data_IF_216385482611
#
_entry.id   IF_216385482611
#
_cell.length_a   1.000
_cell.length_b   1.000
_cell.length_c   1.000
_cell.angle_alpha   90.00
_cell.angle_beta   90.00
_cell.angle_gamma   90.00
#
_symmetry.space_group_name_H-M   'P 1'
#
loop_
_entity.id
_entity.type
_entity.pdbx_description
1 polymer ?
#
# COMPACT_ATOMS: atom_id res chain seq x y z
N UNK A 1 -11.99 16.46 -6.53
CA UNK A 1 -12.08 16.06 -5.18
C UNK A 1 -13.48 15.32 -4.78
N UNK A 2 -13.28 14.31 -4.06
CA UNK A 2 -14.58 13.26 -3.86
C UNK A 2 -15.13 13.20 -2.08
N UNK A 3 -16.15 13.17 -1.72
CA UNK A 3 -16.34 12.43 -0.42
C UNK A 3 -17.23 11.00 -0.43
N UNK A 4 -16.75 10.03 0.89
CA UNK A 4 -17.34 9.14 0.58
C UNK A 4 -17.97 9.05 2.45
N UNK A 5 -18.78 8.15 2.39
CA UNK A 5 -19.34 8.12 3.87
C UNK A 5 -18.60 7.78 4.82
N UNK A 6 -18.69 7.92 5.99
CA UNK A 6 -17.79 7.04 6.93
C UNK A 6 -18.40 5.78 7.57
N UNK A 7 -19.31 5.57 7.78
CA UNK A 7 -19.87 4.36 7.70
C UNK A 7 -20.40 3.46 6.22
N UNK A 8 -19.88 2.34 6.44
CA UNK A 8 -20.36 1.15 5.42
C UNK A 8 -20.99 0.17 5.77
N UNK A 9 -22.16 -0.58 4.54
CA UNK A 9 -22.11 -1.90 4.36
C UNK A 9 -20.64 -2.82 4.80
N UNK A 10 -20.50 -3.46 4.86
CA UNK A 10 -19.75 -4.79 5.50
C UNK A 10 -19.56 -5.35 4.20
N UNK A 11 -18.76 -5.47 3.68
CA UNK A 11 -18.10 -6.32 2.35
C UNK A 11 -16.99 -6.78 2.80
N UNK A 12 -17.01 -8.35 2.54
CA UNK A 12 -15.36 -8.86 2.59
C UNK A 12 -14.41 -8.44 2.03
N UNK A 13 -14.24 -7.53 1.01
CA UNK A 13 -12.78 -6.91 0.52
C UNK A 13 -12.92 -5.69 1.44
N UNK A 14 -13.70 -5.44 2.40
CA UNK A 14 -13.20 -4.68 3.82
C UNK A 14 -12.12 -5.16 4.49
N UNK A 15 -10.75 -4.44 4.73
CA UNK A 15 -10.03 -4.42 5.71
C UNK A 15 -10.60 -5.50 6.93
N UNK A 16 -10.21 -6.47 7.47
CA UNK A 16 -9.88 -6.58 9.26
C UNK A 16 -10.12 -5.78 10.28
N UNK A 17 -9.41 -4.87 10.18
CA UNK A 17 -9.13 -4.02 10.94
C UNK A 17 -9.96 -2.96 10.99
N UNK A 18 -11.33 -3.13 10.73
CA UNK A 18 -12.44 -2.38 10.57
C UNK A 18 -13.37 -2.63 11.84
N UNK A 19 -14.03 -1.57 12.43
CA UNK A 19 -15.11 -1.43 13.21
C UNK A 19 -16.60 -2.11 12.91
N UNK A 20 -16.70 -3.20 13.43
CA UNK A 20 -18.04 -3.66 13.08
C UNK A 20 -19.05 -2.62 14.27
N UNK A 21 -19.89 -2.20 13.29
CA UNK A 21 -21.54 -1.54 14.34
C UNK A 21 -22.41 -2.16 14.53
N UNK A 22 -23.15 -2.43 15.85
CA UNK A 22 -24.07 -3.25 16.14
C UNK A 22 -25.53 -2.74 15.55
N UNK A 23 -25.93 -3.61 14.82
CA UNK A 23 -27.12 -3.62 14.09
C UNK A 23 -28.19 -4.25 14.67
N UNK A 24 -29.75 -3.79 14.40
CA UNK A 24 -30.58 -4.83 14.49
C UNK A 24 -30.70 -6.31 13.91
N UNK A 25 -31.12 -7.37 14.82
CA UNK A 25 -31.19 -8.44 14.24
C UNK A 25 -31.85 -8.01 12.92
N UNK A 26 -31.68 -8.72 12.02
CA UNK A 26 -31.95 -8.62 9.98
C UNK A 26 -31.68 -7.65 9.18
N UNK A 27 -30.90 -6.89 10.24
CA UNK A 27 -29.95 -5.49 9.43
C UNK A 27 -28.92 -6.07 8.85
N UNK A 28 -28.81 -5.21 7.69
CA UNK A 28 -26.93 -5.34 7.36
C UNK A 28 -26.31 -4.78 7.76
N UNK A 29 -25.45 -5.72 8.45
CA UNK A 29 -23.81 -5.51 8.85
C UNK A 29 -23.21 -4.20 8.60
N UNK A 30 -23.11 -2.87 9.26
CA UNK A 30 -22.25 -2.04 9.35
C UNK A 30 -20.74 -2.10 9.65
N UNK A 31 -20.01 -1.32 8.97
CA UNK A 31 -18.81 -0.81 9.58
C UNK A 31 -18.30 0.63 9.30
N UNK A 32 -17.43 1.26 9.97
CA UNK A 32 -16.40 2.40 10.89
C UNK A 32 -15.21 1.92 9.43
N UNK A 33 -15.09 2.86 8.45
CA UNK A 33 -13.86 2.48 7.07
C UNK A 33 -12.74 2.52 8.17
N UNK A 34 -11.73 1.91 7.44
CA UNK A 34 -10.41 1.74 8.05
C UNK A 34 -9.33 2.06 7.18
N UNK A 35 -9.75 2.34 6.05
CA UNK A 35 -9.13 2.79 4.71
C UNK A 35 -10.27 3.46 3.90
N UNK A 36 -9.86 4.41 2.87
CA UNK A 36 -10.88 5.26 1.62
C UNK A 36 -10.95 4.32 0.52
N UNK A 37 -9.75 3.94 -0.15
CA UNK A 37 -9.55 2.95 -1.62
C UNK A 37 -10.62 2.26 -1.61
N UNK A 38 -11.12 1.65 -1.10
CA UNK A 38 -12.06 0.82 -1.73
C UNK A 38 -13.13 1.47 -1.88
N UNK A 39 -13.74 2.71 -1.52
CA UNK A 39 -14.78 3.44 -0.93
C UNK A 39 -14.52 4.34 -2.60
N UNK A 40 -13.63 4.04 -2.81
CA UNK A 40 -12.94 5.58 -4.32
C UNK A 40 -13.06 4.06 -4.95
N UNK A 41 -12.75 2.84 -5.46
CA UNK A 41 -12.72 1.86 -5.92
C UNK A 41 -14.20 1.63 -6.53
N UNK A 42 -15.01 1.55 -5.17
CA UNK A 42 -16.62 1.35 -5.73
C UNK A 42 -17.22 2.75 -6.32
N UNK A 43 -16.70 3.87 -5.93
CA UNK A 43 -17.69 4.55 -6.56
C UNK A 43 -17.19 5.31 -8.17
N UNK A 44 -16.43 4.79 -8.28
CA UNK A 44 -15.39 4.82 -9.72
C UNK A 44 -16.26 3.72 -10.42
N UNK A 45 -16.48 2.62 -9.82
CA UNK A 45 -17.29 1.80 -10.74
C UNK A 45 -18.86 1.99 -10.85
N UNK A 46 -19.25 2.55 -9.56
CA UNK A 46 -20.61 2.69 -8.79
C UNK A 46 -21.40 3.54 -10.22
N UNK A 47 -20.44 4.65 -9.64
CA UNK A 47 -21.05 6.21 -10.31
C UNK A 47 -20.30 6.34 -11.01
N UNK A 48 -18.87 6.81 -11.60
CA UNK A 48 -18.36 6.97 -12.69
C UNK A 48 -18.13 6.23 -13.70
N UNK A 49 -18.75 5.08 -14.06
CA UNK A 49 -18.62 4.06 -14.91
C UNK A 49 -18.13 4.81 -16.36
N UNK A 50 -19.31 5.50 -16.10
CA UNK A 50 -19.78 6.51 -17.80
C UNK A 50 -18.21 7.47 -17.98
N UNK A 51 -17.61 7.78 -17.14
CA UNK A 51 -16.35 8.97 -17.27
C UNK A 51 -15.58 8.60 -17.74
N UNK A 52 -14.50 8.71 -18.72
CA UNK A 52 -13.07 8.91 -19.29
C UNK A 52 -12.36 8.41 -18.74
N UNK A 53 -11.63 7.62 -19.14
CA UNK A 53 -10.45 6.93 -18.05
C UNK A 53 -8.60 7.35 -18.90
N UNK A 54 -7.99 7.95 -18.04
CA UNK A 54 -7.63 7.04 -16.17
C UNK A 54 -8.74 8.60 -15.37
N UNK A 55 -9.46 7.87 -14.78
CA UNK A 55 -9.96 9.11 -13.76
C UNK A 55 -8.84 9.17 -12.37
N UNK A 56 -8.72 10.56 -12.29
CA UNK A 56 -7.97 11.08 -11.16
C UNK A 56 -9.01 11.95 -9.93
N UNK A 57 -8.54 11.15 -9.13
CA UNK A 57 -9.51 11.24 -7.99
C UNK A 57 -9.25 11.19 -6.68
N UNK A 58 -8.93 12.85 -6.08
CA UNK A 58 -8.42 13.45 -4.77
C UNK A 58 -9.88 12.97 -3.82
N UNK A 59 -9.06 13.03 -2.18
CA UNK A 59 -9.75 12.50 -1.26
C UNK A 59 -9.66 12.67 0.47
N UNK A 60 -10.26 13.39 1.04
CA UNK A 60 -9.77 13.39 2.55
C UNK A 60 -10.77 13.05 3.46
N UNK A 61 -10.55 12.98 4.41
CA UNK A 61 -11.71 11.96 5.75
C UNK A 61 -10.95 11.26 6.56
N UNK A 62 -11.90 11.22 7.87
CA UNK A 62 -10.79 10.51 9.05
C UNK A 62 -11.17 8.95 8.73
N UNK A 63 -10.56 8.00 9.28
CA UNK A 63 -10.59 6.82 8.93
C UNK A 63 -10.65 6.74 10.36
N UNK A 64 -10.92 5.03 10.91
CA UNK A 64 -11.17 4.58 12.43
C UNK A 64 -10.49 3.07 12.20
N UNK A 65 -9.46 1.95 13.28
CA UNK A 65 -8.85 0.97 12.99
C UNK A 65 -9.01 0.65 14.37
N UNK A 66 -9.78 -0.79 14.85
CA UNK A 66 -9.38 -1.68 15.58
C UNK A 66 -7.80 -1.50 16.53
N UNK A 67 -7.06 -1.52 15.54
CA UNK A 67 -5.79 -1.59 16.10
C UNK A 67 -4.65 -0.22 15.36
N UNK A 68 -4.28 0.39 16.57
CA UNK A 68 -3.10 1.08 15.53
C UNK A 68 -2.06 0.55 15.09
N UNK A 69 -0.72 1.09 14.13
CA UNK A 69 0.24 0.69 14.19
C UNK A 69 1.37 0.56 15.23
N UNK A 70 2.94 0.23 15.31
CA UNK A 70 3.67 0.67 16.34
C UNK A 70 3.81 2.20 15.86
N UNK A 71 3.76 2.60 14.33
CA UNK A 71 4.32 4.08 14.36
C UNK A 71 3.18 5.50 14.41
N UNK A 72 1.90 4.56 14.43
CA UNK A 72 0.72 5.14 14.68
C UNK A 72 -0.26 4.39 15.30
N UNK A 73 -0.48 5.04 16.59
CA UNK A 73 -1.02 3.96 17.77
C UNK A 73 -2.20 4.51 17.95
N UNK A 74 -2.48 5.61 17.19
CA UNK A 74 -4.04 6.49 17.55
C UNK A 74 -4.71 5.58 16.34
N UNK A 75 -5.90 4.93 16.63
CA UNK A 75 -6.86 4.84 15.97
C UNK A 75 -8.20 5.10 15.19
N UNK A 76 -8.12 6.47 15.70
CA UNK A 76 -8.65 7.63 14.16
C UNK A 76 -7.60 8.86 13.78
N UNK A 77 -7.08 8.67 12.78
CA UNK A 77 -6.99 9.62 12.30
C UNK A 77 -7.41 10.69 10.60
N UNK A 78 -7.13 11.49 10.36
CA UNK A 78 -7.26 12.19 9.11
C UNK A 78 -6.33 11.23 7.87
N UNK A 79 -7.15 10.90 6.89
CA UNK A 79 -6.42 10.33 5.49
C UNK A 79 -6.98 11.57 4.45
N UNK A 80 -5.53 11.81 3.91
CA UNK A 80 -5.38 12.40 2.73
C UNK A 80 -5.01 11.46 1.58
N UNK A 81 -5.45 11.26 0.40
CA UNK A 81 -4.77 10.93 -0.36
C UNK A 81 -5.36 11.33 -2.23
N UNK A 82 -4.78 10.47 -3.58
CA UNK A 82 -5.37 10.18 -4.49
C UNK A 82 -4.76 9.18 -5.23
N UNK A 83 -6.71 8.82 -5.91
CA UNK A 83 -6.15 7.43 -7.16
C UNK A 83 -6.09 7.85 -8.73
N UNK A 84 -4.90 7.06 -9.22
CA UNK A 84 -5.40 7.19 -10.58
C UNK A 84 -5.71 5.76 -11.20
N UNK A 85 -6.90 5.65 -11.61
CA UNK A 85 -7.78 4.42 -12.31
C UNK A 85 -8.27 4.22 -13.54
N UNK A 86 -7.49 3.36 -14.22
CA UNK A 86 -7.77 2.74 -15.27
C UNK A 86 -6.58 3.06 -16.61
N UNK A 87 -5.32 3.16 -15.47
CA UNK A 87 -4.32 3.45 -16.55
C UNK A 87 -3.56 2.16 -16.06
N UNK A 88 -1.99 2.02 -17.23
CA UNK A 88 -1.53 1.12 -16.96
C UNK A 88 0.07 1.35 -17.52
N UNK A 89 0.16 2.49 -17.97
CA UNK A 89 1.76 3.19 -18.42
C UNK A 89 2.21 3.58 -16.68
N UNK A 90 3.51 2.89 -16.42
CA UNK A 90 4.16 3.11 -15.57
C UNK A 90 4.62 4.95 -15.50
N UNK A 91 4.27 5.81 -16.19
CA UNK A 91 4.03 7.07 -16.11
C UNK A 91 3.15 7.38 -14.92
N UNK A 92 2.34 6.65 -14.97
CA UNK A 92 1.18 6.74 -14.21
C UNK A 92 1.36 6.91 -12.70
N UNK A 93 2.57 6.04 -12.16
CA UNK A 93 2.87 5.44 -11.23
C UNK A 93 3.94 6.78 -10.44
N UNK A 94 4.66 7.33 -11.90
CA UNK A 94 5.75 8.42 -11.78
C UNK A 94 4.65 9.74 -11.49
N UNK A 95 3.66 9.93 -12.43
CA UNK A 95 2.66 10.74 -11.85
C UNK A 95 2.01 10.79 -10.17
N UNK A 96 1.69 10.15 -9.91
CA UNK A 96 1.00 9.78 -8.50
C UNK A 96 2.38 10.23 -7.60
N UNK A 97 3.48 9.54 -7.79
CA UNK A 97 4.96 9.75 -7.58
C UNK A 97 5.16 11.10 -6.93
N UNK A 98 5.59 12.02 -8.50
CA UNK A 98 5.70 13.53 -8.06
C UNK A 98 4.21 14.16 -7.19
N UNK A 99 2.98 13.63 -7.23
CA UNK A 99 1.85 14.64 -6.94
C UNK A 99 1.99 14.69 -5.29
N UNK A 100 2.79 12.71 -5.18
CA UNK A 100 2.63 12.73 -3.41
C UNK A 100 3.99 13.72 -2.85
N UNK A 101 4.65 13.62 -3.46
CA UNK A 101 6.35 14.17 -3.06
C UNK A 101 6.38 15.98 -2.96
N UNK A 102 5.26 16.75 -4.08
CA UNK A 102 5.38 17.83 -4.34
C UNK A 102 4.23 18.39 -3.56
N UNK A 103 3.08 17.65 -2.95
CA UNK A 103 1.85 17.64 -1.98
C UNK A 103 2.68 17.71 -0.61
N UNK A 104 3.83 17.23 -0.32
CA UNK A 104 4.40 17.40 0.96
C UNK A 104 5.35 18.12 0.95
N UNK A 105 6.00 18.67 0.11
CA UNK A 105 7.16 19.38 0.51
C UNK A 105 6.37 20.66 0.16
N UNK A 106 5.11 21.36 -0.44
CA UNK A 106 4.00 22.16 -0.54
C UNK A 106 3.43 22.59 0.90
N UNK A 107 3.08 21.85 1.99
CA UNK A 107 2.90 21.82 3.52
C UNK A 107 4.45 22.12 4.45
N UNK A 108 5.18 21.96 3.58
CA UNK A 108 6.78 22.46 4.18
C UNK A 108 7.35 21.29 4.81
N UNK A 109 7.84 19.82 4.17
CA UNK A 109 7.63 18.69 4.95
C UNK A 109 9.33 18.60 3.94
N UNK A 110 10.50 18.65 4.75
CA UNK A 110 11.46 18.88 4.54
C UNK A 110 12.22 17.18 4.43
N UNK A 111 13.53 16.92 3.78
CA UNK A 111 13.97 15.18 3.81
C UNK A 111 13.04 14.80 3.54
N UNK A 112 12.17 14.15 2.45
CA UNK A 112 11.52 13.33 2.30
C UNK A 112 11.87 12.30 1.48
N UNK A 113 12.17 11.02 2.06
CA UNK A 113 12.36 9.55 1.09
C UNK A 113 11.36 9.13 0.95
N UNK A 114 11.37 8.41 -0.67
CA UNK A 114 10.02 7.57 -1.02
C UNK A 114 11.14 6.15 -1.61
N UNK A 115 10.62 5.39 -1.06
CA UNK A 115 11.28 3.97 -1.22
C UNK A 115 10.30 3.26 -1.33
N UNK A 116 10.87 2.70 -2.92
CA UNK A 116 9.89 1.98 -4.23
C UNK A 116 10.33 0.38 -3.97
N UNK A 117 9.37 -0.44 -3.44
CA UNK A 117 9.42 -1.90 -4.16
C UNK A 117 8.25 -2.52 -4.80
N UNK A 118 8.26 -3.51 -5.29
CA UNK A 118 7.57 -4.28 -6.28
C UNK A 118 7.49 -5.64 -5.31
N UNK A 119 6.07 -6.16 -5.45
CA UNK A 119 5.93 -7.35 -4.90
C UNK A 119 6.16 -8.58 -6.40
N UNK A 120 6.47 -7.76 -7.57
CA UNK A 120 6.16 -8.63 -8.62
C UNK A 120 7.78 -9.83 -8.32
N UNK A 121 8.65 -8.78 -8.33
CA UNK A 121 10.36 -9.48 -7.95
C UNK A 121 10.24 -10.08 -6.81
N UNK A 122 9.55 -10.13 -5.77
CA UNK A 122 9.47 -10.91 -4.50
C UNK A 122 8.85 -12.06 -4.77
N UNK A 123 7.54 -12.10 -5.54
CA UNK A 123 6.87 -13.29 -5.52
C UNK A 123 7.68 -14.37 -6.76
N UNK A 124 8.26 -13.85 -8.08
CA UNK A 124 9.19 -14.51 -8.55
C UNK A 124 9.97 -15.24 -7.52
N UNK A 125 10.41 -14.47 -6.82
CA UNK A 125 11.66 -15.24 -6.14
C UNK A 125 10.91 -16.07 -5.37
N UNK A 126 9.76 -16.12 -4.37
CA UNK A 126 8.99 -16.69 -4.06
C UNK A 126 8.42 -18.00 -4.43
N UNK A 127 8.58 -17.95 -5.69
CA UNK A 127 8.02 -19.26 -6.21
C UNK A 127 9.02 -20.06 -6.97
N UNK A 128 10.27 -20.00 -6.93
CA UNK A 128 11.08 -20.52 -7.16
C UNK A 128 11.83 -21.65 -5.84
N UNK A 129 10.77 -21.17 -4.53
CA UNK A 129 11.42 -21.78 -3.09
C UNK A 129 9.89 -22.65 -2.99
N UNK A 130 10.60 -24.29 -3.34
CA UNK A 130 9.07 -24.84 -2.77
C UNK A 130 8.75 -25.61 -1.11
N UNK A 131 9.88 -25.14 -0.19
CA UNK A 131 9.82 -25.89 1.28
C UNK A 131 9.24 -24.29 1.81
N UNK A 132 7.82 -25.34 2.26
CA UNK A 132 7.26 -24.17 2.98
C UNK A 132 7.50 -23.18 3.99
N UNK A 133 8.28 -24.41 4.80
CA UNK A 133 9.53 -23.29 6.58
C UNK A 133 10.70 -22.86 5.83
N UNK A 134 11.22 -22.80 4.65
CA UNK A 134 12.08 -22.09 4.30
C UNK A 134 11.68 -20.77 4.05
N UNK A 135 10.96 -21.15 3.38
CA UNK A 135 9.86 -19.50 2.61
C UNK A 135 9.32 -19.15 3.33
N UNK A 136 8.83 -19.18 4.65
CA UNK A 136 8.72 -18.60 6.43
C UNK A 136 9.64 -17.59 6.65
N UNK A 137 10.61 -18.46 6.94
CA UNK A 137 12.41 -17.58 7.22
C UNK A 137 12.91 -17.00 6.44
N UNK A 138 12.54 -17.21 4.73
CA UNK A 138 13.11 -16.51 3.98
C UNK A 138 12.35 -15.09 4.00
N UNK A 139 10.88 -15.17 4.24
CA UNK A 139 10.15 -13.90 4.74
C UNK A 139 10.44 -13.23 5.54
N UNK A 140 10.54 -13.90 6.33
CA UNK A 140 10.47 -12.95 7.88
C UNK A 140 12.28 -12.23 7.69
N UNK A 141 13.19 -13.08 6.93
CA UNK A 141 14.37 -12.11 6.73
C UNK A 141 14.31 -10.85 6.03
N UNK A 142 13.47 -10.95 4.92
CA UNK A 142 13.13 -9.63 4.11
C UNK A 142 12.77 -9.14 5.09
N UNK A 143 11.14 -9.17 5.76
CA UNK A 143 10.62 -8.34 6.45
C UNK A 143 12.15 -7.06 7.82
N UNK A 144 12.69 -7.91 8.03
CA UNK A 144 13.58 -7.63 8.87
C UNK A 144 14.80 -6.85 8.52
N UNK A 145 14.98 -6.72 7.10
CA UNK A 145 15.78 -6.12 5.88
C UNK A 145 17.26 -6.84 6.18
N UNK A 146 17.14 -7.89 6.87
CA UNK A 146 18.53 -9.20 7.01
C UNK A 146 18.99 -9.29 5.25
N UNK A 147 19.80 -8.72 4.98
CA UNK A 147 20.56 -9.42 3.92
C UNK A 147 21.42 -10.45 4.16
N UNK A 148 22.21 -10.33 5.26
CA UNK A 148 23.27 -11.30 5.61
C UNK A 148 22.78 -12.59 5.95
N UNK A 149 21.61 -12.82 6.71
CA UNK A 149 21.01 -13.97 7.16
C UNK A 149 19.91 -14.61 6.01
N UNK A 150 19.65 -13.84 5.03
CA UNK A 150 19.22 -14.43 3.73
C UNK A 150 19.95 -15.04 2.64
N UNK A 151 20.91 -14.29 3.05
CA UNK A 151 22.18 -14.95 1.92
C UNK A 151 22.65 -16.35 2.11
N UNK A 152 22.88 -16.31 3.42
CA UNK A 152 23.34 -17.99 3.86
C UNK A 152 21.98 -18.52 3.87
N UNK A 153 20.80 -18.32 3.51
CA UNK A 153 19.50 -19.39 3.66
C UNK A 153 19.08 -19.69 2.39
N UNK A 154 19.65 -19.16 0.83
CA UNK A 154 19.92 -19.11 -0.39
C UNK A 154 20.71 -19.72 -1.21
N UNK A 155 20.13 -20.38 -2.00
CA UNK A 155 21.17 -20.58 -2.96
C UNK A 155 22.38 -19.92 -3.94
N UNK A 156 23.56 -19.63 -3.99
CA UNK A 156 24.48 -18.30 -4.65
C UNK A 156 23.54 -18.57 -5.72
N UNK A 157 23.13 -18.86 -7.15
CA UNK A 157 22.71 -18.54 -7.72
C UNK A 157 21.74 -17.07 -7.97
N UNK A 158 21.27 -17.27 -6.44
CA UNK A 158 20.10 -16.20 -6.13
C UNK A 158 20.75 -14.97 -5.58
N UNK A 159 22.28 -14.58 -5.07
CA UNK A 159 22.69 -13.49 -4.15
C UNK A 159 22.62 -12.51 -4.92
N UNK A 160 22.63 -12.45 -6.14
CA UNK A 160 22.80 -11.45 -6.77
C UNK A 160 21.06 -10.71 -6.80
N UNK A 161 20.67 -11.75 -7.46
CA UNK A 161 19.46 -10.52 -7.71
C UNK A 161 18.87 -10.48 -6.22
N UNK A 162 18.67 -11.04 -5.37
CA UNK A 162 18.69 -10.67 -3.89
C UNK A 162 19.42 -9.07 -4.11
N UNK A 163 20.61 -9.03 -3.93
CA UNK A 163 21.62 -7.83 -3.41
C UNK A 163 20.75 -6.87 -4.71
N UNK A 164 20.14 -6.97 -5.81
CA UNK A 164 19.80 -5.68 -6.04
C UNK A 164 18.39 -5.64 -6.13
N UNK A 165 17.66 -6.41 -5.48
CA UNK A 165 16.54 -6.10 -4.74
C UNK A 165 16.79 -5.06 -3.93
N UNK A 166 17.49 -5.59 -2.82
CA UNK A 166 17.93 -4.69 -1.88
C UNK A 166 18.48 -3.30 -1.95
N UNK A 167 19.67 -3.29 -3.29
CA UNK A 167 19.71 -2.62 -3.41
C UNK A 167 19.13 -0.93 -4.00
N UNK A 168 17.39 -1.72 -4.61
CA UNK A 168 16.71 -0.66 -4.65
C UNK A 168 16.18 -0.16 -3.53
N UNK A 169 16.14 -0.18 -2.33
CA UNK A 169 16.14 0.63 -0.79
C UNK A 169 17.49 1.47 -0.79
N UNK A 170 17.02 2.57 0.03
CA UNK A 170 18.30 3.33 0.38
C UNK A 170 18.09 4.88 -0.46
N UNK A 171 18.44 5.89 -0.04
CA UNK A 171 18.97 7.17 -0.20
C UNK A 171 19.04 7.05 -1.70
N UNK A 172 18.53 8.44 -2.11
CA UNK A 172 18.53 8.59 -3.97
C UNK A 172 19.85 8.97 -4.03
N UNK A 173 20.57 9.85 -3.08
CA UNK A 173 21.83 10.32 -3.32
C UNK A 173 23.09 9.08 -3.66
N UNK A 174 22.58 7.79 -2.59
CA UNK A 174 23.59 7.06 -3.16
C UNK A 174 23.51 6.05 -4.35
N UNK A 175 22.68 6.54 -5.45
CA UNK A 175 22.07 5.74 -6.38
C UNK A 175 22.68 6.49 -7.58
N UNK A 176 23.54 7.25 -7.38
CA UNK A 176 23.37 8.48 -8.45
C UNK A 176 24.76 7.65 -8.94
N UNK A 177 24.96 7.26 -9.98
CA UNK A 177 26.16 6.56 -10.84
C UNK A 177 26.21 5.39 -10.41
N UNK A 178 25.31 4.24 -10.44
CA UNK A 178 25.34 2.92 -10.39
C UNK A 178 24.39 2.26 -11.85
#
# INVERSE_FOLDING_TARGET
>A
MVKTPLIEFYDKSFGDNSFNIKVKKNEKRLILRDDITLQIARLSFARLSKKKRPLKLCYYGEVVRKQGSMLRPERQFLQIGAECIGEKNNLADVEMMDLAYSSLKLVGIKNIFIEISSRIFLDKFYSSIKNSQRLNDIKTLIKQKDLSGLLKLVEKKNHQYLRNIFSCTGLYKDKVGN
#
